data_IF_708979383442
#
_entry.id   IF_708979383442
#
_cell.length_a   1.000
_cell.length_b   1.000
_cell.length_c   1.000
_cell.angle_alpha   90.00
_cell.angle_beta   90.00
_cell.angle_gamma   90.00
#
_symmetry.space_group_name_H-M   'P 1'
#
loop_
_entity.id
_entity.type
_entity.pdbx_description
1 polymer ?
#
# COMPACT_ATOMS: atom_id res chain seq x y z
N UNK A 1 12.51 -10.67 1.97
CA UNK A 1 11.25 -10.89 1.70
C UNK A 1 11.30 -9.16 2.21
N UNK A 2 10.91 -8.09 1.80
CA UNK A 2 11.09 -6.70 2.01
C UNK A 2 9.43 -6.66 2.30
N UNK A 3 8.75 -6.20 2.82
CA UNK A 3 7.62 -5.60 3.33
C UNK A 3 7.36 -3.98 2.70
N UNK A 4 6.60 -3.93 1.84
CA UNK A 4 6.30 -2.75 1.61
C UNK A 4 4.48 -2.48 2.11
N UNK A 5 4.70 -1.14 2.85
CA UNK A 5 3.56 -1.04 3.28
C UNK A 5 3.23 0.73 2.66
N UNK A 6 2.34 1.09 2.28
CA UNK A 6 1.75 2.18 1.63
C UNK A 6 0.31 2.70 2.26
N UNK A 7 -0.37 3.82 2.71
CA UNK A 7 -1.36 4.43 2.93
C UNK A 7 -2.15 5.21 1.33
N UNK A 8 -3.59 5.46 1.56
CA UNK A 8 -3.86 6.59 0.82
C UNK A 8 -5.30 7.26 1.07
N UNK A 9 -5.51 8.49 0.38
CA UNK A 9 -6.53 9.32 0.90
C UNK A 9 -7.76 8.25 0.06
N UNK A 10 -8.69 8.54 0.43
CA UNK A 10 -10.32 7.90 -0.25
C UNK A 10 -10.05 8.89 -1.07
N UNK A 11 -10.12 10.21 -1.73
CA UNK A 11 -9.96 10.86 -2.91
C UNK A 11 -9.03 10.33 -4.10
N UNK A 12 -7.59 9.98 -3.41
CA UNK A 12 -6.42 9.38 -4.36
C UNK A 12 -7.03 8.15 -5.13
N UNK A 13 -8.31 8.33 -5.97
CA UNK A 13 -8.34 7.11 -6.99
C UNK A 13 -7.68 6.28 -7.89
N UNK A 14 -6.50 7.18 -8.29
CA UNK A 14 -5.66 6.71 -9.60
C UNK A 14 -4.96 6.09 -8.49
N UNK A 15 -4.65 6.66 -6.93
CA UNK A 15 -3.48 5.85 -6.66
C UNK A 15 -3.50 4.32 -6.46
N UNK A 16 -4.65 4.46 -5.58
CA UNK A 16 -5.44 3.38 -4.86
C UNK A 16 -5.63 2.18 -6.22
N UNK A 17 -5.98 2.88 -7.73
CA UNK A 17 -5.99 1.99 -8.63
C UNK A 17 -4.83 1.06 -9.28
N UNK A 18 -3.62 2.33 -9.15
CA UNK A 18 -1.99 1.73 -9.23
C UNK A 18 -1.87 0.68 -8.36
N UNK A 19 -1.75 1.18 -7.10
CA UNK A 19 -1.43 -0.07 -5.88
C UNK A 19 -2.21 -1.18 -6.70
N UNK A 20 -3.01 -1.09 -6.33
CA UNK A 20 -3.91 -2.83 -6.82
C UNK A 20 -3.58 -3.59 -7.71
N UNK A 21 -3.08 -2.61 -8.91
CA UNK A 21 -2.59 -3.07 -10.73
C UNK A 21 -1.23 -3.45 -10.10
N UNK A 22 -0.57 -3.21 -9.11
CA UNK A 22 0.84 -3.36 -9.38
C UNK A 22 0.87 -4.25 -8.18
N UNK A 23 0.10 -4.88 -7.87
CA UNK A 23 0.05 -5.99 -7.17
C UNK A 23 -0.05 -5.93 -5.29
N UNK A 24 -0.10 -4.59 -5.10
CA UNK A 24 -0.22 -4.15 -3.59
C UNK A 24 -2.13 -4.96 -3.23
N UNK A 25 -1.81 -5.34 -2.08
CA UNK A 25 -3.29 -5.95 -1.07
C UNK A 25 -3.88 -5.09 -0.38
N UNK A 26 -4.83 -4.73 0.03
CA UNK A 26 -5.50 -4.47 1.05
C UNK A 26 -4.95 -5.04 2.32
N UNK A 27 -4.56 -4.22 3.33
CA UNK A 27 -4.07 -4.63 4.62
C UNK A 27 -4.65 -3.92 6.03
N UNK A 28 -4.41 -4.40 6.90
CA UNK A 28 -5.24 -3.51 8.13
C UNK A 28 -4.44 -2.36 8.45
N UNK A 29 -5.33 -1.12 9.03
CA UNK A 29 -4.38 -0.03 9.49
C UNK A 29 -3.58 -0.60 10.20
N UNK A 30 -2.35 0.44 9.64
CA UNK A 30 -0.73 -0.15 10.28
C UNK A 30 -0.39 1.50 11.20
N UNK A 31 -1.20 2.56 10.88
CA UNK A 31 -0.59 4.03 11.37
C UNK A 31 -2.06 4.42 11.39
N UNK A 32 -1.85 5.56 12.31
CA UNK A 32 -3.00 6.64 12.94
C UNK A 32 -2.92 7.78 12.23
N UNK A 33 -2.44 8.19 10.96
CA UNK A 33 -2.50 9.32 10.10
C UNK A 33 -4.40 9.70 9.67
N UNK A 34 -4.55 10.85 9.77
CA UNK A 34 -5.79 11.24 9.91
C UNK A 34 -6.28 11.45 8.38
N UNK A 35 -5.43 11.53 7.41
CA UNK A 35 -6.08 11.78 6.11
C UNK A 35 -5.67 10.07 5.79
N UNK A 36 -5.12 9.15 6.23
CA UNK A 36 -5.19 7.85 5.65
C UNK A 36 -6.64 7.12 5.86
N UNK A 37 -7.63 6.96 4.63
CA UNK A 37 -8.01 5.90 4.65
C UNK A 37 -8.24 4.81 4.59
N UNK A 38 -7.10 4.19 3.34
CA UNK A 38 -6.81 2.65 3.17
C UNK A 38 -5.22 2.31 2.92
N UNK A 39 -5.08 1.32 3.60
CA UNK A 39 -3.62 0.77 3.79
C UNK A 39 -3.51 -0.50 3.00
N UNK A 40 -2.29 -0.28 2.57
CA UNK A 40 -1.96 -1.49 1.26
C UNK A 40 -0.44 -1.82 1.64
N UNK A 41 -0.28 -2.98 1.36
CA UNK A 41 1.01 -4.22 1.66
C UNK A 41 1.23 -4.46 0.20
N UNK A 42 2.67 -4.92 -0.16
CA UNK A 42 3.09 -5.47 -1.26
C UNK A 42 4.42 -6.18 -0.90
N UNK A 43 4.48 -6.97 -0.57
CA UNK A 43 6.14 -8.31 -0.50
C UNK A 43 6.95 -8.13 -1.80
N UNK A 44 7.89 -7.79 -1.68
CA UNK A 44 9.06 -7.59 -2.62
C UNK A 44 9.98 -8.78 -2.14
N UNK A 45 10.37 -9.78 -3.57
CA UNK A 45 11.13 -10.53 -3.23
C UNK A 45 12.38 -10.01 -2.79
N UNK A 46 13.71 -9.89 -2.32
CA UNK A 46 15.34 -9.44 -2.14
C UNK A 46 15.34 -9.46 -3.19
N UNK A 47 15.67 -7.97 -3.91
CA UNK A 47 16.23 -7.83 -4.98
C UNK A 47 17.81 -8.24 -4.60
N UNK A 48 18.38 -9.38 -5.32
CA UNK A 48 19.73 -9.65 -5.16
C UNK A 48 20.42 -8.80 -5.27
N UNK A 49 21.58 -8.88 -4.33
CA UNK A 49 22.84 -7.76 -4.66
C UNK A 49 23.72 -7.12 -5.47
#
# INVERSE_FOLDING_TARGET
MELLRLETNRSLHEAQALYRRNGYHESARFNADPYADHWFEKRNAPSDP
#
